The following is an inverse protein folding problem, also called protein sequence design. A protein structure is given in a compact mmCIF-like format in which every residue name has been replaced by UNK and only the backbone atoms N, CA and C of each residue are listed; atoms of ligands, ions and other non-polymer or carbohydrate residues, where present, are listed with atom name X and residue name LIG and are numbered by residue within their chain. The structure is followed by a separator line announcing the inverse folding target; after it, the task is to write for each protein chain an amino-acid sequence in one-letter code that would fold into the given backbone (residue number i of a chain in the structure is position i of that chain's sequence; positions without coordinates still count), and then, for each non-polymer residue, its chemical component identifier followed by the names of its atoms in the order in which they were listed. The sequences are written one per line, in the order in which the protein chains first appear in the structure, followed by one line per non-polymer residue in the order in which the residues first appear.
data_IF_650090831903
#
_entry.id   IF_650090831903
#
_cell.length_a   1.000
_cell.length_b   1.000
_cell.length_c   1.000
_cell.angle_alpha   90.00
_cell.angle_beta   90.00
_cell.angle_gamma   90.00
#
_symmetry.space_group_name_H-M   'P 1'
#
loop_
_entity.id
_entity.type
_entity.pdbx_description
1 polymer ?
#
# COMPACT_ATOMS: atom_id res chain seq x y z
N UNK A 1 62.45 -14.43 112.69
CA UNK A 1 62.62 -15.89 112.35
C UNK A 1 61.29 -16.16 112.35
N UNK A 2 60.67 -16.17 110.92
CA UNK A 2 61.34 -16.22 109.76
C UNK A 2 60.02 -15.33 108.63
N UNK A 3 60.67 -15.60 107.47
CA UNK A 3 60.50 -14.67 106.36
C UNK A 3 59.14 -15.92 105.74
N UNK A 4 58.09 -15.32 104.92
CA UNK A 4 57.58 -15.59 103.43
C UNK A 4 56.45 -15.03 102.80
N UNK A 5 56.52 -13.89 102.37
CA UNK A 5 56.54 -13.70 101.37
C UNK A 5 55.23 -14.06 100.24
N UNK A 6 54.73 -12.51 99.83
CA UNK A 6 53.89 -11.97 98.81
C UNK A 6 53.75 -13.21 97.39
N UNK A 7 52.72 -13.26 97.12
CA UNK A 7 52.58 -13.33 95.57
C UNK A 7 51.25 -12.95 95.70
N UNK A 8 50.45 -12.15 94.69
CA UNK A 8 49.17 -11.66 94.43
C UNK A 8 49.41 -11.77 92.67
N UNK A 9 49.07 -13.44 92.37
CA UNK A 9 48.84 -13.87 90.81
C UNK A 9 47.85 -12.96 90.18
N UNK A 10 48.57 -11.80 89.36
CA UNK A 10 47.63 -10.94 88.56
C UNK A 10 47.51 -11.87 87.58
N UNK A 11 46.15 -12.49 87.36
CA UNK A 11 46.11 -13.23 85.62
C UNK A 11 45.91 -12.29 84.94
N UNK A 12 47.56 -12.44 83.88
CA UNK A 12 46.83 -12.18 82.33
C UNK A 12 46.02 -13.15 81.52
N UNK A 13 45.14 -12.00 80.71
CA UNK A 13 44.77 -12.84 80.13
C UNK A 13 45.74 -12.86 78.88
N UNK A 14 45.78 -14.10 78.66
CA UNK A 14 46.49 -15.29 77.47
C UNK A 14 45.75 -14.85 76.49
N UNK A 15 45.65 -13.66 75.53
CA UNK A 15 44.97 -13.38 74.30
C UNK A 15 45.95 -14.41 73.56
N UNK A 16 45.05 -15.76 73.01
CA UNK A 16 45.25 -16.66 72.75
C UNK A 16 46.26 -16.14 70.92
N UNK A 17 47.61 -16.30 70.20
CA UNK A 17 47.83 -16.19 69.45
C UNK A 17 47.29 -16.28 68.13
N UNK A 18 46.47 -15.46 67.27
CA UNK A 18 45.34 -14.89 66.03
C UNK A 18 46.43 -15.62 65.26
N UNK A 19 45.60 -17.04 64.91
CA UNK A 19 46.12 -17.63 63.78
C UNK A 19 46.15 -17.05 62.20
N UNK A 20 47.24 -16.29 61.52
CA UNK A 20 47.02 -15.50 60.54
C UNK A 20 46.57 -16.42 59.37
N UNK A 21 46.80 -17.28 59.26
CA UNK A 21 46.73 -17.97 58.56
C UNK A 21 44.87 -17.77 58.22
N UNK A 22 44.43 -18.05 59.50
CA UNK A 22 42.63 -18.45 59.38
C UNK A 22 41.97 -16.82 59.41
N UNK A 23 42.68 -15.83 59.81
CA UNK A 23 42.49 -14.37 59.47
C UNK A 23 42.32 -14.17 57.83
N UNK A 24 43.37 -14.73 57.25
CA UNK A 24 43.70 -14.38 55.72
C UNK A 24 42.71 -15.01 54.73
N UNK A 25 42.77 -16.43 55.28
CA UNK A 25 41.42 -17.42 54.85
C UNK A 25 40.17 -16.44 54.41
N UNK A 26 39.79 -15.73 56.27
CA UNK A 26 38.33 -15.24 56.49
C UNK A 26 38.41 -13.98 55.77
N UNK A 27 39.00 -13.22 55.57
CA UNK A 27 39.19 -12.16 54.77
C UNK A 27 39.27 -12.18 53.10
N UNK A 28 39.91 -13.34 52.79
CA UNK A 28 39.62 -14.12 51.29
C UNK A 28 38.53 -14.52 51.05
N UNK A 29 37.81 -15.13 51.85
CA UNK A 29 36.58 -15.82 51.97
C UNK A 29 35.34 -14.60 51.69
N UNK A 30 35.64 -13.49 52.72
CA UNK A 30 34.80 -12.61 52.68
C UNK A 30 34.48 -11.50 51.97
N UNK A 31 35.95 -11.72 50.65
CA UNK A 31 36.02 -10.82 49.55
C UNK A 31 35.24 -11.49 48.44
N UNK A 32 35.46 -12.93 48.98
CA UNK A 32 35.20 -13.67 47.59
C UNK A 32 33.52 -13.99 47.46
N UNK A 33 32.64 -13.94 48.68
CA UNK A 33 31.57 -13.76 48.88
C UNK A 33 30.84 -12.50 48.44
N UNK A 34 31.49 -12.10 48.74
CA UNK A 34 30.82 -10.09 48.20
C UNK A 34 31.03 -10.06 46.72
N UNK A 35 32.24 -10.46 46.03
CA UNK A 35 32.66 -10.72 44.97
C UNK A 35 31.27 -11.15 44.46
N UNK A 36 31.07 -12.58 44.50
CA UNK A 36 29.50 -13.87 44.10
C UNK A 36 28.25 -13.28 44.34
N UNK A 37 28.19 -12.06 45.42
CA UNK A 37 27.13 -11.26 45.42
C UNK A 37 26.90 -10.00 44.34
N UNK A 38 27.82 -9.53 44.23
CA UNK A 38 27.66 -8.77 42.94
C UNK A 38 27.57 -8.97 41.71
N UNK A 39 27.94 -10.23 41.43
CA UNK A 39 28.06 -10.68 39.93
C UNK A 39 26.50 -11.88 40.04
N UNK A 40 26.05 -11.81 41.30
CA UNK A 40 24.90 -12.24 41.33
C UNK A 40 23.84 -11.12 40.52
N UNK A 41 24.04 -10.38 41.51
CA UNK A 41 22.88 -8.85 41.23
C UNK A 41 23.15 -8.35 39.60
N UNK A 42 24.01 -7.92 39.19
CA UNK A 42 25.08 -7.49 37.70
C UNK A 42 23.95 -9.28 36.92
N UNK A 43 24.45 -10.35 36.82
CA UNK A 43 23.92 -11.21 36.29
C UNK A 43 22.15 -10.88 36.17
N UNK A 44 21.74 -11.08 37.42
CA UNK A 44 20.20 -10.97 36.98
C UNK A 44 19.60 -9.49 36.39
N UNK A 45 20.34 -8.71 36.53
CA UNK A 45 20.07 -7.22 35.87
C UNK A 45 20.02 -7.31 34.37
N UNK A 46 21.54 -7.71 33.64
CA UNK A 46 21.75 -8.32 32.82
C UNK A 46 21.11 -9.24 31.88
N UNK A 47 20.22 -10.15 32.39
CA UNK A 47 19.17 -10.97 32.13
C UNK A 47 18.11 -10.41 31.97
N UNK A 48 17.71 -9.65 33.03
CA UNK A 48 16.39 -8.63 32.55
C UNK A 48 16.99 -7.58 31.39
N UNK A 49 17.93 -7.12 31.31
CA UNK A 49 17.82 -6.08 30.00
C UNK A 49 18.12 -6.88 28.95
N UNK A 50 18.60 -8.28 28.65
CA UNK A 50 18.48 -8.37 27.36
C UNK A 50 17.23 -9.34 27.24
N UNK A 51 16.52 -9.51 27.96
CA UNK A 51 15.12 -10.29 27.98
C UNK A 51 14.21 -8.85 27.67
N UNK A 52 14.37 -7.62 28.13
CA UNK A 52 13.30 -5.98 27.76
C UNK A 52 14.13 -5.70 26.24
N UNK A 53 15.45 -5.95 25.75
CA UNK A 53 15.72 -6.07 24.31
C UNK A 53 15.42 -6.76 23.38
N UNK A 54 15.38 -7.97 23.87
CA UNK A 54 14.65 -8.96 23.24
C UNK A 54 13.16 -8.87 22.76
N UNK A 55 12.30 -8.28 23.61
CA UNK A 55 10.89 -7.67 23.93
C UNK A 55 10.79 -6.38 22.64
N UNK A 56 11.77 -5.51 23.21
CA UNK A 56 11.57 -4.41 22.66
C UNK A 56 11.82 -4.69 20.72
N UNK A 57 12.95 -5.30 20.85
CA UNK A 57 13.51 -5.78 19.20
C UNK A 57 12.27 -6.38 18.46
N UNK A 58 11.54 -7.39 19.30
CA UNK A 58 10.12 -7.82 18.62
C UNK A 58 9.00 -7.02 17.90
N UNK A 59 8.89 -6.36 19.14
CA UNK A 59 7.84 -5.38 18.76
C UNK A 59 8.46 -4.18 18.12
N UNK A 60 9.57 -4.05 17.54
CA UNK A 60 10.25 -2.98 16.62
C UNK A 60 9.89 -3.52 15.24
N UNK A 61 10.44 -4.93 15.56
CA UNK A 61 10.00 -5.78 13.86
C UNK A 61 8.79 -5.67 13.94
N UNK A 62 7.40 -6.21 14.15
CA UNK A 62 6.15 -5.54 14.17
C UNK A 62 6.15 -4.42 13.53
N UNK A 63 6.54 -3.30 13.83
CA UNK A 63 5.99 -2.22 13.91
C UNK A 63 6.59 -1.75 12.63
N UNK A 64 7.86 -2.63 12.32
CA UNK A 64 8.69 -2.07 10.98
C UNK A 64 7.44 -3.08 10.02
N UNK A 65 6.81 -4.07 9.82
CA UNK A 65 6.11 -5.05 9.28
C UNK A 65 4.84 -4.42 8.95
N UNK A 66 4.39 -3.79 9.88
CA UNK A 66 2.60 -3.45 9.92
C UNK A 66 3.33 -1.44 8.81
N UNK A 67 4.17 -1.33 9.58
CA UNK A 67 4.60 0.35 8.47
C UNK A 67 4.72 0.01 7.06
N UNK A 68 5.26 -1.44 6.39
CA UNK A 68 5.83 -1.63 5.33
C UNK A 68 4.87 -2.23 4.40
N UNK A 69 3.63 -2.86 5.39
CA UNK A 69 1.94 -3.36 5.01
C UNK A 69 1.23 -1.81 4.22
N UNK A 70 1.15 -1.16 5.48
CA UNK A 70 0.82 0.08 5.49
C UNK A 70 1.23 1.19 4.21
N UNK A 71 2.87 1.08 3.64
CA UNK A 71 3.42 1.77 2.76
C UNK A 71 2.91 1.09 1.57
N UNK A 72 3.07 -0.11 1.62
CA UNK A 72 2.55 -0.37 0.51
C UNK A 72 0.70 -0.53 -0.23
N UNK A 73 0.10 -0.98 0.64
CA UNK A 73 -1.31 -0.18 0.37
C UNK A 73 -1.45 1.27 -0.21
N UNK A 74 -0.58 2.08 0.77
CA UNK A 74 -1.19 3.80 0.21
C UNK A 74 -0.42 3.72 -1.46
N UNK A 75 0.97 3.40 -1.56
CA UNK A 75 1.58 3.49 -2.84
C UNK A 75 0.54 2.52 -3.95
N UNK A 76 -0.32 1.51 -3.80
CA UNK A 76 -1.22 0.99 -4.90
C UNK A 76 -2.26 1.98 -4.69
N UNK A 77 -2.80 2.03 -3.71
CA UNK A 77 -3.99 3.73 -4.02
C UNK A 77 -3.43 4.53 -4.24
N UNK A 78 -2.49 5.52 -4.23
CA UNK A 78 -1.23 6.28 -5.21
C UNK A 78 -1.68 6.12 -6.55
N UNK A 79 -1.50 5.21 -6.83
CA UNK A 79 -1.47 4.34 -8.59
C UNK A 79 -2.60 4.60 -9.06
N UNK A 80 -4.18 3.99 -8.05
CA UNK A 80 -5.09 3.72 -8.87
C UNK A 80 -5.56 5.61 -8.71
N UNK A 81 -5.03 6.57 -8.12
CA UNK A 81 -5.95 7.98 -7.95
C UNK A 81 -5.08 8.57 -9.11
N UNK A 82 -3.48 8.44 -9.59
CA UNK A 82 -3.14 8.74 -10.45
C UNK A 82 -3.73 8.41 -11.67
N UNK A 83 -4.20 7.27 -11.84
CA UNK A 83 -4.69 6.73 -12.69
C UNK A 83 -6.08 7.04 -13.34
N UNK A 84 -6.78 7.34 -12.34
CA UNK A 84 -7.79 7.97 -12.21
C UNK A 84 -7.86 9.91 -12.60
N UNK A 85 -6.91 10.18 -12.52
CA UNK A 85 -6.79 11.48 -12.72
C UNK A 85 -6.36 11.35 -14.21
N UNK A 86 -5.39 10.85 -14.77
CA UNK A 86 -4.83 10.70 -16.24
C UNK A 86 -6.22 10.34 -16.87
N UNK A 87 -6.90 9.60 -16.65
CA UNK A 87 -8.38 8.87 -17.17
C UNK A 87 -9.14 10.22 -17.09
N UNK A 88 -9.86 10.91 -16.29
CA UNK A 88 -10.44 12.35 -15.71
C UNK A 88 -9.92 13.11 -16.95
N UNK A 89 -8.23 13.53 -17.23
CA UNK A 89 -7.16 14.42 -17.83
C UNK A 89 -7.77 14.36 -19.33
N UNK A 90 -7.62 13.03 -19.55
CA UNK A 90 -8.01 12.02 -21.36
C UNK A 90 -9.91 12.49 -21.77
N UNK A 91 -10.42 12.30 -20.43
CA UNK A 91 -12.14 12.54 -20.48
C UNK A 91 -12.62 13.90 -21.56
N UNK A 92 -11.85 14.26 -20.39
CA UNK A 92 -12.12 16.18 -20.80
C UNK A 92 -11.37 16.61 -21.93
N UNK A 93 -10.38 16.13 -22.55
CA UNK A 93 -9.44 16.63 -23.71
C UNK A 93 -10.47 15.73 -25.08
N UNK A 94 -10.73 14.44 -24.78
CA UNK A 94 -11.63 14.03 -25.69
C UNK A 94 -13.20 14.77 -25.61
N UNK A 95 -13.42 14.98 -24.59
CA UNK A 95 -14.89 15.93 -25.12
C UNK A 95 -14.99 16.93 -25.60
N UNK A 96 -16.03 17.21 -26.84
CA UNK A 96 -15.65 18.39 -27.74
C UNK A 96 -14.82 18.42 -28.91
N UNK A 97 -13.51 17.65 -28.77
CA UNK A 97 -12.54 17.60 -29.35
C UNK A 97 -12.59 16.45 -30.10
N UNK A 98 -13.01 15.42 -29.94
CA UNK A 98 -13.08 14.29 -31.07
C UNK A 98 -14.23 14.64 -31.93
N UNK A 99 -13.71 14.78 -32.79
CA UNK A 99 -14.97 15.19 -34.03
C UNK A 99 -14.75 14.23 -35.46
N UNK A 100 -15.57 13.25 -35.87
CA UNK A 100 -15.99 13.32 -37.03
C UNK A 100 -16.76 14.18 -38.11
N UNK A 101 -16.83 13.92 -39.40
CA UNK A 101 -17.67 14.22 -40.05
C UNK A 101 -19.35 13.94 -39.69
N UNK A 102 -19.51 13.08 -38.93
CA UNK A 102 -20.43 12.25 -38.20
C UNK A 102 -21.24 12.74 -36.81
N UNK A 103 -19.91 12.92 -35.93
CA UNK A 103 -20.39 13.02 -34.62
C UNK A 103 -19.48 13.50 -34.15
N UNK A 104 -19.98 14.29 -32.80
CA UNK A 104 -18.87 14.55 -31.62
C UNK A 104 -19.25 14.07 -30.71
N UNK A 105 -17.90 13.78 -29.59
CA UNK A 105 -17.97 13.41 -28.53
C UNK A 105 -18.70 14.35 -27.54
N UNK A 106 -19.75 14.27 -27.05
CA UNK A 106 -20.37 15.00 -26.17
C UNK A 106 -19.37 14.24 -24.64
N UNK A 107 -19.42 13.57 -24.14
CA UNK A 107 -19.20 13.35 -22.97
C UNK A 107 -18.63 11.48 -22.98
N UNK A 108 -17.42 11.14 -22.13
CA UNK A 108 -16.97 9.98 -21.99
C UNK A 108 -16.51 9.63 -21.33
N UNK A 109 -16.96 8.07 -20.84
CA UNK A 109 -16.67 7.80 -18.83
C UNK A 109 -15.50 6.48 -19.26
N UNK A 110 -14.73 6.51 -18.54
CA UNK A 110 -13.65 5.46 -18.53
C UNK A 110 -13.68 5.20 -17.31
N UNK A 111 -13.87 3.45 -17.74
CA UNK A 111 -14.43 2.08 -16.32
C UNK A 111 -13.37 1.17 -15.79
N UNK A 112 -12.60 1.50 -14.98
CA UNK A 112 -11.52 0.59 -14.58
C UNK A 112 -12.11 -0.58 -14.05
N UNK A 113 -11.72 -1.90 -14.19
CA UNK A 113 -11.81 -2.73 -13.71
C UNK A 113 -11.01 -3.00 -12.33
N UNK A 114 -11.53 -4.04 -11.42
CA UNK A 114 -10.68 -4.06 -9.93
C UNK A 114 -9.09 -4.45 -10.01
N UNK A 115 -8.55 -5.38 -11.34
CA UNK A 115 -7.66 -5.35 -11.63
C UNK A 115 -6.63 -4.13 -11.95
N UNK A 116 -7.17 -3.06 -12.70
CA UNK A 116 -6.36 -1.87 -13.05
C UNK A 116 -6.25 -1.94 -14.42
N UNK A 117 -7.09 -2.57 -15.16
CA UNK A 117 -7.33 -2.49 -16.75
C UNK A 117 -8.91 -1.74 -16.98
N UNK A 118 -8.54 -1.11 -18.17
CA UNK A 118 -9.78 -0.78 -18.51
C UNK A 118 -11.23 -1.15 -19.30
N UNK A 119 -11.76 -1.59 -18.31
CA UNK A 119 -12.91 -2.68 -18.33
C UNK A 119 -14.38 -2.12 -19.63
N UNK A 120 -13.88 -0.86 -19.66
CA UNK A 120 -15.30 -0.45 -20.81
C UNK A 120 -14.97 1.15 -20.73
N UNK A 121 -15.80 1.73 -21.71
CA UNK A 121 -15.51 3.12 -22.10
C UNK A 121 -17.04 3.18 -22.62
N UNK A 122 -17.72 4.33 -22.06
CA UNK A 122 -18.80 4.65 -22.41
C UNK A 122 -18.96 6.45 -22.74
N UNK A 123 -19.52 6.57 -24.12
CA UNK A 123 -19.29 7.54 -24.57
C UNK A 123 -20.89 8.28 -25.14
N UNK A 124 -21.31 9.65 -24.53
CA UNK A 124 -22.38 10.15 -24.99
C UNK A 124 -21.98 10.99 -26.72
N UNK A 125 -22.99 10.79 -27.77
CA UNK A 125 -22.67 11.66 -28.73
C UNK A 125 -23.21 12.79 -29.24
N UNK A 126 -23.10 13.71 -30.48
CA UNK A 126 -23.80 15.01 -30.75
C UNK A 126 -23.71 14.58 -32.22
N UNK A 127 -24.98 14.33 -32.70
CA UNK A 127 -24.89 14.43 -34.81
C UNK A 127 -24.29 15.74 -35.05
N UNK A 128 -23.88 15.58 -36.18
CA UNK A 128 -23.35 16.54 -36.83
C UNK A 128 -24.56 16.60 -38.19
N UNK A 129 -24.41 18.07 -38.52
CA UNK A 129 -24.89 17.80 -39.42
C UNK A 129 -26.30 16.92 -40.40
N UNK A 130 -24.75 16.42 -41.12
CA UNK A 130 -25.39 15.29 -42.14
C UNK A 130 -26.44 14.11 -41.37
N UNK A 131 -25.47 13.67 -39.81
CA UNK A 131 -26.45 12.74 -38.92
C UNK A 131 -27.69 13.20 -38.27
N UNK A 132 -27.57 14.51 -37.95
CA UNK A 132 -28.63 15.15 -37.82
C UNK A 132 -29.87 15.29 -38.09
N UNK A 133 -29.84 15.05 -39.64
CA UNK A 133 -30.97 14.99 -40.57
C UNK A 133 -31.51 13.46 -40.54
N UNK A 134 -30.83 12.92 -40.65
CA UNK A 134 -30.82 11.11 -40.24
C UNK A 134 -31.68 10.78 -39.54
N UNK A 135 -31.17 11.84 -38.18
CA UNK A 135 -31.47 10.97 -37.44
C UNK A 135 -33.18 10.89 -37.00
N UNK A 136 -34.01 9.53 -36.52
CA UNK A 136 -35.26 9.93 -36.06
C UNK A 136 -35.60 9.51 -34.51
N UNK A 137 -34.69 10.17 -34.10
CA UNK A 137 -34.86 9.85 -32.50
C UNK A 137 -34.55 8.81 -32.09
N UNK A 138 -34.38 8.84 -30.35
CA UNK A 138 -34.00 7.31 -29.94
C UNK A 138 -32.84 6.71 -30.28
N UNK A 139 -31.81 7.07 -30.36
CA UNK A 139 -30.67 5.83 -30.73
C UNK A 139 -31.09 5.36 -32.30
N UNK A 140 -32.14 5.83 -33.05
CA UNK A 140 -32.47 4.99 -34.34
C UNK A 140 -31.65 6.28 -35.64
N UNK A 141 -31.72 5.81 -36.82
CA UNK A 141 -31.02 6.60 -38.06
C UNK A 141 -31.75 6.24 -39.16
N UNK A 142 -31.72 6.57 -40.57
CA UNK A 142 -32.51 7.01 -41.78
C UNK A 142 -31.24 5.68 -42.43
N UNK A 143 -29.84 6.13 -41.70
CA UNK A 143 -29.05 5.25 -42.95
C UNK A 143 -29.06 3.91 -42.42
N UNK A 144 -28.13 3.36 -43.67
CA UNK A 144 -28.28 2.02 -43.52
C UNK A 144 -26.90 1.15 -42.03
N UNK A 145 -27.39 0.12 -41.39
CA UNK A 145 -27.07 0.11 -40.45
C UNK A 145 -25.36 -0.21 -40.70
N UNK A 146 -24.74 -0.84 -41.54
CA UNK A 146 -23.80 -0.80 -41.94
C UNK A 146 -22.71 0.67 -42.38
N UNK A 147 -23.54 1.45 -42.28
CA UNK A 147 -23.04 2.82 -42.59
C UNK A 147 -23.01 3.23 -41.18
N UNK A 148 -24.25 2.65 -40.40
CA UNK A 148 -24.41 3.86 -39.25
C UNK A 148 -23.21 3.05 -37.76
N UNK A 149 -22.16 1.91 -38.34
CA UNK A 149 -21.72 1.18 -38.00
C UNK A 149 -19.78 1.40 -38.28
N UNK A 150 -20.09 1.71 -39.21
CA UNK A 150 -18.41 1.96 -39.87
C UNK A 150 -18.61 3.61 -39.24
N UNK A 151 -19.45 4.68 -39.51
CA UNK A 151 -19.38 5.97 -38.62
C UNK A 151 -19.25 5.64 -37.24
N UNK A 152 -19.79 5.04 -36.21
CA UNK A 152 -19.03 5.03 -34.77
C UNK A 152 -17.96 3.95 -34.72
N UNK A 153 -17.51 3.32 -35.47
CA UNK A 153 -16.31 2.61 -35.53
C UNK A 153 -15.17 3.56 -35.46
N UNK A 154 -15.41 4.42 -36.46
CA UNK A 154 -14.48 5.91 -37.11
C UNK A 154 -14.14 6.65 -35.87
N UNK A 155 -15.68 7.19 -35.14
CA UNK A 155 -15.26 7.68 -33.96
C UNK A 155 -15.08 6.97 -33.03
N UNK A 156 -14.87 5.78 -32.71
CA UNK A 156 -14.34 5.16 -31.34
C UNK A 156 -12.79 4.83 -31.85
N UNK A 157 -12.43 4.87 -32.87
CA UNK A 157 -10.89 4.67 -33.09
C UNK A 157 -10.34 6.14 -33.14
N UNK A 158 -10.69 7.69 -33.24
CA UNK A 158 -10.78 8.68 -33.30
C UNK A 158 -10.47 9.06 -31.41
N UNK A 159 -11.30 8.63 -30.99
CA UNK A 159 -11.06 8.47 -29.64
C UNK A 159 -10.43 8.17 -28.36
N UNK A 160 -10.32 6.97 -28.93
CA UNK A 160 -9.23 5.69 -28.89
C UNK A 160 -7.33 6.71 -29.20
N UNK A 161 -7.30 6.68 -30.50
CA UNK A 161 -5.98 7.81 -30.56
C UNK A 161 -5.95 9.14 -29.51
N UNK A 162 -7.10 9.33 -29.04
CA UNK A 162 -7.27 10.89 -28.12
C UNK A 162 -6.57 10.27 -26.83
N UNK A 163 -6.66 9.48 -26.23
CA UNK A 163 -6.80 8.79 -25.05
C UNK A 163 -5.47 8.59 -24.80
N UNK A 164 -4.77 8.31 -25.66
CA UNK A 164 -3.30 7.65 -26.29
C UNK A 164 -2.48 7.18 -25.04
N UNK A 165 -1.41 6.94 -24.81
CA UNK A 165 -0.60 5.77 -24.09
C UNK A 165 0.21 6.48 -22.61
N UNK A 166 -0.43 7.48 -21.78
CA UNK A 166 0.29 7.89 -20.91
C UNK A 166 0.43 6.84 -19.65
N UNK A 167 2.20 6.78 -19.29
CA UNK A 167 2.41 5.98 -18.03
C UNK A 167 1.68 6.06 -17.00
N UNK A 168 0.97 5.18 -16.73
CA UNK A 168 0.41 4.43 -15.69
C UNK A 168 -1.31 4.59 -15.63
N UNK A 169 -1.83 4.76 -16.76
CA UNK A 169 -3.00 4.55 -17.28
C UNK A 169 -2.91 3.64 -17.75
N UNK A 170 -4.46 2.95 -18.39
CA UNK A 170 -4.95 1.63 -18.06
C UNK A 170 -5.18 1.57 -19.93
N UNK A 171 -4.49 0.23 -20.63
CA UNK A 171 -4.36 0.45 -22.07
C UNK A 171 -5.57 0.27 -22.95
N UNK A 172 -6.25 1.28 -23.58
CA UNK A 172 -7.46 1.15 -24.10
C UNK A 172 -7.28 -0.26 -25.78
N UNK A 173 -7.65 -1.70 -24.74
CA UNK A 173 -7.00 -3.09 -25.79
C UNK A 173 -8.38 -2.98 -26.69
N UNK A 174 -8.15 -3.83 -27.73
CA UNK A 174 -9.30 -3.65 -28.77
C UNK A 174 -10.20 -4.84 -28.40
N UNK A 175 -10.17 -5.36 -26.93
CA UNK A 175 -11.03 -6.06 -26.53
C UNK A 175 -11.86 -5.27 -25.34
N UNK A 176 -11.24 -4.19 -25.46
CA UNK A 176 -12.14 -3.08 -24.79
C UNK A 176 -13.94 -2.90 -24.91
N UNK A 177 -14.47 -2.81 -24.18
CA UNK A 177 -15.88 -2.69 -24.93
C UNK A 177 -16.77 -1.33 -24.54
N UNK A 178 -17.19 -0.86 -25.76
CA UNK A 178 -17.26 0.97 -25.91
C UNK A 178 -19.09 0.76 -26.19
N UNK A 179 -19.74 1.13 -25.02
CA UNK A 179 -20.86 1.56 -25.32
C UNK A 179 -20.92 3.28 -25.67
N UNK A 180 -22.39 3.00 -26.83
CA UNK A 180 -22.08 3.95 -27.61
C UNK A 180 -23.66 5.01 -27.70
N UNK A 181 -23.83 6.45 -27.32
CA UNK A 181 -25.25 7.05 -27.12
C UNK A 181 -24.88 8.23 -27.55
N UNK A 182 -26.42 8.52 -28.14
CA UNK A 182 -26.90 10.02 -29.15
C UNK A 182 -27.90 10.44 -27.92
N UNK A 183 -27.78 11.58 -27.34
CA UNK A 183 -28.32 12.54 -26.49
C UNK A 183 -29.30 11.12 -25.12
N UNK A 184 -28.70 10.73 -24.66
CA UNK A 184 -28.65 9.53 -23.73
C UNK A 184 -29.61 8.06 -24.34
N UNK A 185 -29.59 7.80 -25.92
CA UNK A 185 -30.07 6.95 -26.76
C UNK A 185 -29.29 6.54 -26.90
N UNK A 186 -29.27 4.61 -26.73
CA UNK A 186 -28.23 3.78 -26.94
C UNK A 186 -28.34 3.81 -28.91
N UNK A 187 -26.98 3.55 -29.29
CA UNK A 187 -27.11 3.16 -30.40
C UNK A 187 -26.18 1.68 -30.95
N UNK A 188 -25.52 1.38 -30.34
CA UNK A 188 -24.62 0.09 -30.08
C UNK A 188 -23.73 0.19 -29.45
N UNK A 189 -23.02 -1.06 -29.13
CA UNK A 189 -21.79 -1.78 -28.40
C UNK A 189 -20.95 -2.25 -29.32
N UNK A 190 -19.81 -2.32 -29.28
CA UNK A 190 -18.01 -2.77 -29.54
C UNK A 190 -18.04 -3.23 -28.23
N UNK A 191 -17.79 -4.78 -28.96
CA UNK A 191 -17.47 -5.90 -28.19
C UNK A 191 -16.92 -6.94 -29.38
N UNK A 192 -15.48 -7.77 -29.08
CA UNK A 192 -15.33 -8.65 -29.94
C UNK A 192 -14.67 -8.27 -30.72
N UNK A 193 -14.57 -7.24 -31.35
CA UNK A 193 -13.98 -6.94 -32.63
C UNK A 193 -15.40 -5.88 -33.34
N UNK A 194 -16.74 -6.48 -33.05
CA UNK A 194 -17.41 -5.61 -33.81
C UNK A 194 -18.31 -4.97 -33.25
N UNK A 195 -19.15 -3.55 -33.76
CA UNK A 195 -20.23 -2.97 -33.29
C UNK A 195 -21.42 -3.54 -33.51
N UNK A 196 -21.83 -3.85 -32.95
CA UNK A 196 -23.76 -4.27 -32.83
C UNK A 196 -24.33 -3.23 -32.30
N UNK A 197 -25.28 -2.55 -33.24
CA UNK A 197 -26.68 -1.82 -32.72
C UNK A 197 -27.68 -2.51 -32.02
N UNK A 198 -28.18 -1.21 -31.31
CA UNK A 198 -29.29 -1.89 -30.96
C UNK A 198 -30.77 -2.52 -31.14
N UNK A 199 -30.82 -3.80 -30.67
CA UNK A 199 -31.56 -4.22 -31.70
C UNK A 199 -30.90 -6.16 -32.55
N UNK A 200 -29.69 -5.68 -32.74
CA UNK A 200 -29.54 -6.81 -33.49
C UNK A 200 -28.93 -8.13 -32.23
N UNK A 201 -29.15 -8.90 -32.34
CA UNK A 201 -28.89 -10.70 -31.48
C UNK A 201 -27.86 -10.92 -32.73
#
# INVERSE_FOLDING_TARGET
MGELSSYEVVGEKQTAPLNKLALVATILAGVAVVAASVLFVVNNSLKAQVASLKTENATLAKSVDDVKAAQDTNAQEIATYKSVAYMTEAAHVIEGSVVTDDFVVDRIYFNQTGGGELGSVTMDVTNQPPMALAYKGKGAYTVGDRELRAKANSLIAAAKKYYGDAPGMPKWADSTAVNLSVQNYDIGSYTDGEFMLVGEK
#
